data_IF_800387067680
#
_entry.id   IF_800387067680
#
_cell.length_a   1.000
_cell.length_b   1.000
_cell.length_c   1.000
_cell.angle_alpha   90.00
_cell.angle_beta   90.00
_cell.angle_gamma   90.00
#
_symmetry.space_group_name_H-M   'P 1'
#
loop_
_entity.id
_entity.type
_entity.pdbx_description
1 polymer ?
#
# COMPACT_ATOMS: atom_id res chain seq x y z
N UNK A 1 9.76 7.78 -22.15
CA UNK A 1 9.88 8.73 -21.24
C UNK A 1 10.34 9.92 -21.53
N UNK A 2 9.30 10.75 -21.87
CA UNK A 2 9.18 11.90 -22.22
C UNK A 2 9.91 13.04 -21.35
N UNK A 3 10.50 13.72 -21.83
CA UNK A 3 11.88 14.38 -20.74
C UNK A 3 11.51 15.76 -20.62
N UNK A 4 10.56 16.09 -19.28
CA UNK A 4 10.36 17.06 -18.76
C UNK A 4 11.66 17.83 -18.69
N UNK A 5 11.39 19.34 -19.46
CA UNK A 5 12.38 20.64 -19.39
C UNK A 5 11.77 21.57 -19.62
N UNK A 6 12.85 22.76 -19.09
CA UNK A 6 12.44 24.08 -19.38
C UNK A 6 13.55 24.14 -21.13
N UNK A 7 12.74 24.84 -21.86
CA UNK A 7 12.37 25.27 -22.60
C UNK A 7 12.75 26.96 -23.04
N UNK A 8 13.71 27.50 -23.69
CA UNK A 8 13.34 28.88 -24.30
C UNK A 8 12.68 29.00 -25.61
N UNK A 9 11.52 30.00 -25.16
CA UNK A 9 10.65 30.06 -26.77
C UNK A 9 10.04 31.62 -27.20
N UNK A 10 10.13 31.38 -28.58
CA UNK A 10 10.09 32.73 -29.43
C UNK A 10 8.51 32.73 -29.25
N UNK A 11 7.92 34.34 -28.93
CA UNK A 11 6.33 34.05 -28.53
C UNK A 11 5.76 34.86 -29.94
N UNK A 12 4.84 34.29 -30.37
CA UNK A 12 3.79 34.49 -31.15
C UNK A 12 2.39 35.24 -30.75
N UNK A 13 2.61 36.76 -30.62
CA UNK A 13 0.99 37.01 -29.79
C UNK A 13 -0.19 36.56 -30.74
N UNK A 14 -1.14 35.69 -29.71
CA UNK A 14 -2.22 35.63 -30.31
C UNK A 14 -3.18 34.54 -29.32
N UNK A 15 -3.59 35.21 -28.18
CA UNK A 15 -4.48 34.94 -27.27
C UNK A 15 -4.60 35.01 -26.06
N UNK A 16 -5.17 35.97 -25.35
CA UNK A 16 -5.01 36.39 -24.04
C UNK A 16 -5.24 35.17 -23.00
N UNK A 17 -4.15 34.43 -22.71
CA UNK A 17 -4.17 33.98 -21.12
C UNK A 17 -3.86 34.45 -20.10
N UNK A 18 -3.81 33.71 -19.26
CA UNK A 18 -4.21 34.50 -17.43
C UNK A 18 -3.16 34.44 -17.28
N UNK A 19 -2.19 35.87 -16.27
CA UNK A 19 -1.00 36.76 -16.14
C UNK A 19 -0.86 36.83 -15.21
N UNK A 20 -0.48 36.04 -14.10
CA UNK A 20 -0.21 36.09 -13.28
C UNK A 20 1.27 36.67 -12.51
N UNK A 21 1.16 37.65 -11.77
CA UNK A 21 2.33 38.93 -11.51
C UNK A 21 2.54 38.41 -9.77
N UNK A 22 3.79 38.04 -9.82
CA UNK A 22 4.53 37.48 -8.49
C UNK A 22 5.84 38.36 -8.43
N UNK A 23 6.21 39.19 -9.63
CA UNK A 23 7.20 40.27 -9.67
C UNK A 23 6.62 41.02 -10.34
N UNK A 24 6.94 42.31 -9.94
CA UNK A 24 6.31 44.06 -10.74
C UNK A 24 7.57 43.98 -11.84
N UNK A 25 9.08 43.79 -11.57
CA UNK A 25 10.24 44.44 -11.91
C UNK A 25 10.57 42.64 -13.04
N UNK A 26 9.69 42.14 -13.19
CA UNK A 26 9.83 41.07 -13.87
C UNK A 26 10.90 40.85 -15.08
N UNK A 27 11.79 40.68 -15.49
CA UNK A 27 12.78 40.52 -16.35
C UNK A 27 12.26 38.68 -17.15
N UNK A 28 11.37 38.02 -16.81
CA UNK A 28 11.34 36.77 -17.04
C UNK A 28 9.83 36.52 -17.12
N UNK A 29 8.95 35.86 -17.91
CA UNK A 29 7.89 35.28 -18.23
C UNK A 29 7.96 33.74 -18.49
N UNK A 30 7.55 33.15 -17.36
CA UNK A 30 7.25 32.05 -17.33
C UNK A 30 5.79 31.32 -17.64
N UNK A 31 5.96 30.54 -18.72
CA UNK A 31 4.69 29.71 -19.30
C UNK A 31 4.56 28.35 -18.79
N UNK A 32 3.61 28.30 -18.47
CA UNK A 32 2.77 26.83 -17.67
C UNK A 32 1.71 26.30 -18.94
N UNK A 33 2.24 25.49 -20.22
CA UNK A 33 1.48 24.82 -20.78
C UNK A 33 -0.12 24.35 -20.28
N UNK A 34 -1.38 23.88 -20.46
CA UNK A 34 -2.30 23.57 -20.51
C UNK A 34 -2.34 22.15 -19.60
N UNK A 35 -2.88 21.83 -18.45
CA UNK A 35 -3.01 20.94 -18.03
C UNK A 35 -4.16 20.15 -17.81
N UNK A 36 -3.93 18.68 -18.94
CA UNK A 36 -4.72 17.55 -19.73
C UNK A 36 -4.94 16.34 -19.15
N UNK A 37 -3.84 15.83 -18.04
CA UNK A 37 -3.81 14.78 -17.70
C UNK A 37 -4.08 14.87 -16.16
N UNK A 38 -4.35 13.85 -15.94
CA UNK A 38 -4.15 13.55 -14.28
C UNK A 38 -3.10 13.02 -13.54
N UNK A 39 -2.81 13.57 -12.45
CA UNK A 39 -1.43 13.12 -11.35
C UNK A 39 -1.41 12.38 -10.76
N UNK A 40 -0.58 11.63 -11.37
CA UNK A 40 0.18 9.58 -10.97
C UNK A 40 -1.31 9.21 -11.08
N UNK A 41 -1.66 8.66 -11.66
CA UNK A 41 -3.13 8.19 -12.44
C UNK A 41 -3.10 6.42 -11.78
N UNK A 42 -3.61 5.94 -10.76
CA UNK A 42 -3.96 4.57 -10.65
C UNK A 42 -4.79 3.66 -11.29
N UNK A 43 -4.42 3.24 -12.80
CA UNK A 43 -4.97 2.52 -13.38
C UNK A 43 -6.17 1.45 -12.57
N UNK A 44 -7.23 0.91 -12.05
CA UNK A 44 -7.15 -0.52 -11.18
C UNK A 44 -7.06 -1.35 -12.39
N UNK A 45 -6.72 -1.40 -13.31
CA UNK A 45 -7.24 -2.33 -14.67
C UNK A 45 -6.51 -3.93 -14.23
N UNK A 46 -7.18 -4.42 -13.25
CA UNK A 46 -6.71 -5.74 -13.20
C UNK A 46 -7.76 -6.72 -12.41
N UNK A 47 -9.13 -5.82 -12.34
CA UNK A 47 -10.61 -6.43 -12.16
C UNK A 47 -11.54 -5.84 -13.40
N UNK A 48 -12.70 -6.34 -13.74
CA UNK A 48 -13.20 -6.67 -14.74
C UNK A 48 -14.21 -5.33 -14.58
N UNK A 49 -14.44 -4.62 -15.50
CA UNK A 49 -15.34 -3.58 -15.48
C UNK A 49 -16.68 -2.92 -14.71
N UNK A 50 -16.75 -2.14 -14.04
CA UNK A 50 -17.87 -0.90 -13.74
C UNK A 50 -17.59 0.14 -14.28
N UNK A 51 -18.53 0.84 -14.86
CA UNK A 51 -18.30 2.42 -15.06
C UNK A 51 -18.54 3.17 -14.17
N UNK A 52 -17.49 3.80 -13.50
CA UNK A 52 -17.25 4.90 -12.38
C UNK A 52 -16.77 6.07 -13.00
N UNK A 53 -17.58 7.12 -13.18
CA UNK A 53 -17.27 8.27 -13.70
C UNK A 53 -15.72 8.89 -13.04
N UNK A 54 -15.18 9.05 -14.13
CA UNK A 54 -13.60 9.25 -14.33
C UNK A 54 -14.22 11.02 -14.83
N UNK A 55 -13.76 12.28 -13.41
CA UNK A 55 -14.26 13.45 -13.81
C UNK A 55 -13.60 13.76 -15.34
N UNK A 56 -13.96 14.15 -16.04
CA UNK A 56 -13.50 14.82 -17.45
C UNK A 56 -12.87 15.52 -17.39
N UNK A 57 -11.46 15.70 -17.81
CA UNK A 57 -10.24 16.81 -17.64
C UNK A 57 -10.81 18.00 -18.02
N UNK A 58 -11.04 18.96 -17.34
CA UNK A 58 -11.34 20.33 -17.56
C UNK A 58 -9.92 20.66 -18.36
N UNK A 59 -9.49 20.82 -19.72
CA UNK A 59 -8.40 21.97 -20.04
C UNK A 59 -8.06 22.90 -19.18
N UNK A 60 -6.96 23.15 -18.58
CA UNK A 60 -6.70 24.29 -17.88
C UNK A 60 -6.42 25.52 -18.72
N UNK A 61 -6.75 26.93 -18.83
CA UNK A 61 -5.81 27.49 -19.63
C UNK A 61 -4.41 27.66 -19.58
N UNK A 62 -3.48 27.98 -20.55
CA UNK A 62 -2.43 28.58 -20.64
C UNK A 62 -2.03 29.54 -19.47
N UNK A 63 -0.82 29.21 -18.62
CA UNK A 63 -0.47 30.17 -17.36
C UNK A 63 0.08 31.53 -17.92
N UNK A 64 0.89 32.17 -17.64
CA UNK A 64 2.20 32.84 -17.99
C UNK A 64 2.17 33.73 -16.52
N UNK A 65 3.64 33.72 -16.20
CA UNK A 65 4.25 34.30 -14.70
C UNK A 65 4.81 35.28 -14.44
N UNK A 66 4.64 36.50 -14.58
CA UNK A 66 6.36 37.53 -14.55
C UNK A 66 6.99 37.27 -12.66
N UNK A 67 7.87 36.88 -13.24
CA UNK A 67 9.20 36.29 -12.68
C UNK A 67 10.65 36.89 -12.94
N UNK A 68 10.62 36.99 -11.78
CA UNK A 68 12.82 37.64 -11.43
C UNK A 68 13.60 36.34 -11.49
N UNK A 69 14.42 36.59 -12.91
CA UNK A 69 15.66 35.67 -12.99
C UNK A 69 16.51 35.89 -11.66
N UNK A 70 16.89 36.36 -10.95
CA UNK A 70 17.77 36.76 -9.93
C UNK A 70 17.50 35.71 -8.74
N UNK A 71 15.28 35.74 -8.26
CA UNK A 71 14.73 34.80 -7.57
C UNK A 71 15.04 33.97 -8.34
N UNK A 72 14.67 33.02 -9.19
CA UNK A 72 15.03 31.89 -9.95
C UNK A 72 15.82 31.63 -9.84
N UNK A 73 17.02 32.18 -10.34
CA UNK A 73 18.77 31.41 -10.01
C UNK A 73 19.38 31.19 -8.88
N UNK A 74 18.82 31.95 -7.97
CA UNK A 74 19.24 31.87 -6.56
C UNK A 74 18.77 30.39 -5.82
N UNK A 75 17.14 30.44 -6.00
CA UNK A 75 16.75 28.77 -5.31
C UNK A 75 16.72 27.95 -6.33
N UNK A 76 17.42 27.96 -7.78
CA UNK A 76 17.43 26.58 -8.48
C UNK A 76 18.63 26.87 -9.39
N UNK A 77 19.41 25.55 -9.18
CA UNK A 77 20.56 24.96 -10.35
C UNK A 77 20.08 25.30 -11.64
N UNK A 78 18.65 24.62 -11.29
CA UNK A 78 18.40 24.19 -13.01
C UNK A 78 17.80 25.15 -13.87
N UNK A 79 17.09 26.30 -13.34
CA UNK A 79 16.43 27.47 -13.58
C UNK A 79 18.07 28.83 -13.90
N UNK A 80 18.73 28.78 -12.94
CA UNK A 80 20.27 29.34 -13.37
C UNK A 80 20.97 29.02 -14.28
N UNK A 81 21.23 27.77 -14.97
CA UNK A 81 21.75 26.80 -15.54
C UNK A 81 20.87 27.87 -16.93
N UNK A 82 19.64 27.50 -16.95
CA UNK A 82 18.99 27.96 -18.57
C UNK A 82 19.13 29.51 -18.80
N UNK A 83 19.15 29.91 -17.69
CA UNK A 83 18.95 31.69 -17.62
C UNK A 83 20.26 31.80 -18.04
N UNK A 84 21.86 31.73 -17.72
CA UNK A 84 22.72 31.52 -18.00
C UNK A 84 22.97 31.29 -19.36
N UNK A 85 22.58 30.12 -19.91
CA UNK A 85 22.90 29.75 -21.14
C UNK A 85 21.72 30.99 -22.25
N UNK A 86 20.89 31.29 -21.76
CA UNK A 86 19.64 32.26 -22.51
C UNK A 86 20.88 33.62 -22.78
N UNK A 87 21.40 33.82 -21.56
CA UNK A 87 22.10 35.32 -21.30
C UNK A 87 23.43 35.08 -22.44
N UNK A 88 24.05 34.35 -22.54
CA UNK A 88 25.36 34.21 -23.62
C UNK A 88 24.88 33.59 -25.15
N UNK A 89 23.61 33.53 -25.38
CA UNK A 89 22.70 33.81 -26.87
C UNK A 89 22.19 34.81 -27.42
N UNK A 90 22.74 35.60 -27.67
CA UNK A 90 22.67 37.13 -27.70
C UNK A 90 20.85 37.59 -28.39
N UNK A 91 20.37 36.44 -28.50
CA UNK A 91 19.10 37.00 -28.88
C UNK A 91 17.72 36.09 -27.96
N UNK A 92 17.80 36.11 -27.00
CA UNK A 92 16.44 35.08 -26.15
C UNK A 92 15.61 36.54 -25.09
N UNK A 93 16.02 37.71 -25.56
CA UNK A 93 14.83 38.36 -24.95
C UNK A 93 13.86 38.54 -26.43
N UNK A 94 12.97 38.64 -25.45
CA UNK A 94 11.67 38.99 -26.54
C UNK A 94 11.75 40.00 -26.82
N UNK A 95 10.56 40.61 -27.84
CA UNK A 95 10.50 42.25 -27.88
C UNK A 95 9.23 42.15 -26.52
N UNK A 96 8.91 41.92 -25.79
CA UNK A 96 8.37 42.53 -24.53
C UNK A 96 9.38 42.47 -23.37
N UNK A 97 11.25 42.46 -23.86
CA UNK A 97 11.97 42.93 -23.06
C UNK A 97 12.10 41.46 -22.16
N UNK A 98 11.77 40.08 -22.24
CA UNK A 98 11.73 39.48 -21.22
C UNK A 98 12.04 37.68 -21.61
N UNK A 99 12.99 37.44 -20.68
CA UNK A 99 13.10 35.97 -20.85
C UNK A 99 11.96 34.84 -21.14
N UNK A 100 11.74 34.48 -22.35
CA UNK A 100 10.51 33.35 -22.36
C UNK A 100 11.05 32.23 -21.50
N UNK A 101 10.59 31.35 -20.83
CA UNK A 101 10.77 30.25 -20.20
C UNK A 101 9.31 29.01 -20.54
N UNK A 102 9.26 27.98 -20.81
CA UNK A 102 8.20 27.05 -20.90
C UNK A 102 8.69 26.31 -19.86
N UNK A 103 7.44 25.65 -18.99
CA UNK A 103 7.33 24.49 -18.34
C UNK A 103 6.68 23.48 -18.75
N UNK A 104 8.14 22.87 -19.87
CA UNK A 104 7.29 21.28 -20.75
C UNK A 104 7.39 20.40 -19.75
N UNK A 105 6.64 19.18 -20.07
CA UNK A 105 6.73 17.88 -20.36
C UNK A 105 4.87 17.03 -20.16
N UNK A 106 5.43 15.86 -20.36
CA UNK A 106 4.13 15.16 -21.18
C UNK A 106 2.96 14.88 -20.24
N UNK A 107 2.45 15.43 -18.56
CA UNK A 107 1.40 16.08 -18.21
C UNK A 107 0.97 17.03 -18.04
N UNK A 108 1.83 18.48 -17.99
CA UNK A 108 1.78 19.43 -17.87
C UNK A 108 1.99 19.61 -16.27
N UNK A 109 1.80 20.69 -15.72
CA UNK A 109 1.95 21.46 -14.08
C UNK A 109 0.88 22.20 -14.04
N UNK A 110 0.06 21.50 -13.05
CA UNK A 110 -1.15 22.55 -12.24
C UNK A 110 -0.45 23.75 -12.55
N UNK A 111 -1.47 24.62 -12.76
CA UNK A 111 -1.07 26.49 -12.82
C UNK A 111 -1.04 26.55 -11.41
N UNK A 112 -2.05 25.93 -10.16
CA UNK A 112 -1.91 26.47 -8.80
C UNK A 112 -0.50 25.76 -8.61
N UNK A 113 0.11 24.53 -8.45
CA UNK A 113 0.87 24.42 -7.81
C UNK A 113 2.32 25.18 -8.30
N UNK A 114 2.36 25.44 -9.69
CA UNK A 114 3.74 26.53 -10.13
C UNK A 114 3.17 27.95 -9.66
N UNK A 115 2.20 28.14 -9.31
CA UNK A 115 1.96 29.68 -8.76
C UNK A 115 2.01 29.66 -7.57
N UNK A 116 2.06 28.57 -6.36
CA UNK A 116 2.39 28.52 -5.13
C UNK A 116 4.10 28.34 -4.69
N UNK A 117 4.90 27.53 -5.69
CA UNK A 117 6.32 27.17 -5.72
C UNK A 117 6.67 28.72 -6.37
N UNK A 118 6.31 29.32 -7.09
CA UNK A 118 6.70 30.81 -7.75
C UNK A 118 6.64 31.64 -6.60
N UNK A 119 5.53 31.98 -5.92
CA UNK A 119 5.42 32.78 -4.79
C UNK A 119 6.13 32.42 -4.06
N UNK A 120 6.75 31.21 -2.96
CA UNK A 120 7.77 31.04 -2.44
C UNK A 120 9.13 31.21 -3.27
N UNK A 121 9.41 31.02 -3.95
CA UNK A 121 10.87 31.82 -4.70
C UNK A 121 10.81 32.97 -4.96
N UNK A 122 10.29 33.81 -4.25
CA UNK A 122 9.85 35.01 -4.51
C UNK A 122 9.65 35.46 -3.47
N UNK A 123 9.79 35.54 -2.00
CA UNK A 123 9.28 35.63 -1.06
C UNK A 123 8.10 35.96 -0.40
N UNK A 124 7.34 35.57 -1.45
CA UNK A 124 5.75 36.17 -1.45
C UNK A 124 4.68 35.01 -0.23
N UNK A 125 5.79 34.99 0.75
CA UNK A 125 4.86 34.11 1.49
C UNK A 125 3.85 34.05 2.53
N UNK A 126 3.21 35.54 2.27
CA UNK A 126 1.79 35.69 2.56
C UNK A 126 0.78 35.54 1.52
N UNK A 127 1.12 35.03 0.21
CA UNK A 127 0.39 34.64 -1.05
C UNK A 127 0.80 32.67 -0.81
N UNK A 128 1.75 31.98 0.17
CA UNK A 128 1.79 30.77 0.57
C UNK A 128 0.45 30.16 1.09
N UNK A 129 -0.25 29.37 0.48
CA UNK A 129 -1.28 28.32 1.58
C UNK A 129 -0.51 28.08 2.91
N UNK A 130 -1.31 28.21 4.00
CA UNK A 130 -0.65 27.32 5.62
C UNK A 130 -1.31 25.60 5.19
N UNK A 131 -2.74 25.41 4.39
CA UNK A 131 -2.58 24.12 4.20
C UNK A 131 -2.60 24.07 2.93
N UNK A 132 -2.06 22.74 2.24
CA UNK A 132 -2.66 21.99 1.43
C UNK A 132 -3.13 20.48 1.40
N UNK A 133 -3.95 19.94 0.51
CA UNK A 133 -3.90 19.06 0.26
C UNK A 133 -2.59 18.01 -0.20
N UNK A 134 -2.64 16.60 0.07
CA UNK A 134 -2.19 15.44 -0.48
C UNK A 134 -1.10 15.87 -1.83
N UNK A 135 -2.10 15.97 -2.43
CA UNK A 135 -1.99 15.82 -4.17
C UNK A 135 -1.00 16.97 -4.62
N UNK A 136 -1.53 17.95 -4.16
CA UNK A 136 -0.50 19.22 -4.34
C UNK A 136 0.40 19.15 -3.89
N UNK A 137 0.89 18.89 -2.52
CA UNK A 137 1.98 18.51 -1.72
C UNK A 137 2.97 17.34 -2.82
N UNK A 138 2.04 16.44 -3.05
CA UNK A 138 3.14 15.37 -3.89
C UNK A 138 3.40 16.09 -5.79
N UNK A 139 2.61 17.04 -5.78
CA UNK A 139 2.89 18.18 -7.41
C UNK A 139 3.52 18.62 -6.94
N UNK A 140 3.96 19.11 -5.69
CA UNK A 140 5.43 20.45 -5.05
C UNK A 140 6.22 19.38 -5.41
N UNK A 141 6.10 18.12 -4.66
CA UNK A 141 7.34 17.18 -4.70
C UNK A 141 7.78 17.08 -6.23
N UNK A 142 6.96 17.17 -6.98
CA UNK A 142 7.93 16.66 -8.46
C UNK A 142 7.89 18.36 -8.98
N UNK A 143 8.34 18.94 -9.01
CA UNK A 143 8.46 20.57 -9.14
C UNK A 143 9.96 20.99 -8.50
N UNK A 144 9.65 20.26 -7.04
CA UNK A 144 11.25 20.52 -6.45
C UNK A 144 12.08 19.10 -6.48
N UNK A 145 12.30 18.15 -6.79
CA UNK A 145 13.14 17.55 -7.43
C UNK A 145 13.48 18.03 -9.09
N UNK A 146 12.45 18.02 -10.12
CA UNK A 146 12.89 18.20 -11.10
C UNK A 146 13.32 19.53 -11.41
N UNK A 147 12.96 20.57 -10.22
CA UNK A 147 13.81 21.85 -10.87
C UNK A 147 14.71 22.50 -9.89
N UNK A 148 15.03 21.53 -9.01
CA UNK A 148 16.47 21.62 -7.78
C UNK A 148 15.76 22.94 -6.35
N UNK A 149 14.76 22.79 -6.25
CA UNK A 149 14.23 24.00 -5.48
C UNK A 149 13.94 23.44 -4.24
N UNK A 150 14.48 22.78 -3.65
CA UNK A 150 14.84 21.92 -2.45
C UNK A 150 14.77 22.88 -1.32
N UNK A 151 15.48 23.51 -1.21
CA UNK A 151 16.16 24.87 -0.10
C UNK A 151 15.13 26.11 0.26
N UNK A 152 14.37 26.50 -0.89
CA UNK A 152 13.26 27.13 -1.27
C UNK A 152 12.44 26.64 -0.73
N UNK A 153 11.74 25.75 -0.83
CA UNK A 153 10.59 25.08 -0.19
C UNK A 153 10.84 23.87 1.11
N UNK A 154 11.66 23.87 1.32
CA UNK A 154 11.29 22.81 2.58
C UNK A 154 10.76 22.92 3.67
N UNK A 155 10.99 24.56 3.90
CA UNK A 155 9.94 25.21 5.42
C UNK A 155 8.46 25.03 5.03
N UNK A 156 8.17 24.86 3.90
CA UNK A 156 6.61 25.20 3.76
C UNK A 156 6.57 23.85 3.78
N UNK A 157 7.20 22.73 3.04
CA UNK A 157 6.84 21.19 2.86
C UNK A 157 6.68 20.53 4.31
N UNK A 158 7.89 20.97 5.10
CA UNK A 158 7.59 20.21 6.69
C UNK A 158 6.47 20.95 7.41
N UNK A 159 5.91 21.88 7.45
CA UNK A 159 4.31 22.34 7.94
C UNK A 159 3.45 22.16 7.28
N UNK A 160 3.30 21.77 5.64
CA UNK A 160 2.20 20.92 4.78
C UNK A 160 2.24 19.10 5.70
N UNK A 161 3.61 18.95 5.83
CA UNK A 161 3.62 17.37 6.33
C UNK A 161 3.21 17.63 7.52
N UNK A 162 3.41 17.80 8.04
CA UNK A 162 3.03 18.03 10.14
C UNK A 162 1.16 18.04 9.85
N UNK A 163 0.97 19.42 9.02
CA UNK A 163 -0.25 19.27 9.13
C UNK A 163 -1.33 18.30 8.43
N UNK A 164 -0.91 17.69 7.18
CA UNK A 164 -1.36 16.39 6.92
C UNK A 164 -1.53 15.25 8.23
N UNK A 165 -0.60 15.15 8.76
CA UNK A 165 -0.48 14.00 10.00
C UNK A 165 -1.48 14.35 10.84
N UNK A 166 -1.41 16.06 11.21
CA UNK A 166 -2.43 16.24 12.50
C UNK A 166 -3.91 16.24 11.78
N UNK A 167 -4.13 16.04 10.52
CA UNK A 167 -5.86 16.37 10.57
C UNK A 167 -6.14 15.02 9.76
N UNK A 168 -5.46 13.89 9.74
CA UNK A 168 -5.63 12.66 9.54
C UNK A 168 -6.26 11.88 10.60
N UNK A 169 -6.30 12.38 11.85
CA UNK A 169 -6.37 11.85 13.37
C UNK A 169 -5.91 10.55 13.49
N UNK A 170 -5.25 10.15 12.57
CA UNK A 170 -3.92 8.36 12.56
C UNK A 170 -2.79 9.62 12.22
N UNK A 171 -2.12 9.23 12.95
CA UNK A 171 -0.44 9.23 13.11
C UNK A 171 0.34 10.16 11.73
N UNK A 172 1.06 10.54 11.93
CA UNK A 172 1.72 10.73 10.53
C UNK A 172 2.46 9.61 9.46
N UNK A 173 2.07 8.64 9.42
CA UNK A 173 2.08 7.40 9.42
C UNK A 173 1.72 6.71 7.65
N UNK A 174 2.09 6.56 6.70
CA UNK A 174 1.89 5.91 5.63
C UNK A 174 0.84 4.84 5.70
N UNK A 175 -0.16 5.28 4.51
CA UNK A 175 -1.48 4.16 4.71
C UNK A 175 -0.90 2.84 4.53
N UNK A 176 -2.07 2.19 5.48
CA UNK A 176 -1.48 1.26 5.78
C UNK A 176 -1.75 -0.18 5.08
N UNK A 177 -2.34 0.05 3.20
CA UNK A 177 -2.05 -1.01 2.06
C UNK A 177 -1.47 -0.67 1.03
N UNK A 178 -1.27 -1.14 0.42
CA UNK A 178 -0.22 -1.03 -1.03
C UNK A 178 -1.69 0.10 -1.96
N UNK A 179 -0.85 1.28 -2.33
CA UNK A 179 -2.16 1.80 -3.37
C UNK A 179 -1.36 2.87 -3.73
N UNK A 180 -2.20 4.21 -4.59
CA UNK A 180 -1.30 5.23 -5.16
C UNK A 180 -0.51 6.01 -4.28
N UNK A 181 -1.73 6.27 -3.00
CA UNK A 181 -1.15 7.26 -2.15
C UNK A 181 0.51 6.85 -1.17
N UNK A 182 0.16 5.25 -0.95
CA UNK A 182 1.83 4.77 -0.31
C UNK A 182 2.52 5.31 -1.43
N UNK A 183 2.75 5.52 -2.66
CA UNK A 183 3.69 5.52 -3.66
C UNK A 183 3.79 7.38 -4.05
N UNK A 184 2.85 7.73 -3.69
CA UNK A 184 3.28 9.43 -3.49
C UNK A 184 4.01 9.97 -1.92
N UNK A 185 3.67 9.10 -1.12
CA UNK A 185 3.93 9.39 0.34
C UNK A 185 5.82 8.74 0.51
N UNK A 186 5.85 7.47 -0.50
CA UNK A 186 7.62 7.17 -0.56
C UNK A 186 8.46 8.50 -1.57
N UNK A 187 7.51 8.98 -2.58
CA UNK A 187 8.26 9.75 -3.04
C UNK A 187 8.67 11.34 -2.80
N UNK A 188 7.39 11.80 -1.83
CA UNK A 188 7.28 13.15 -1.50
C UNK A 188 8.58 13.06 0.09
N UNK A 189 8.35 11.59 0.91
CA UNK A 189 9.56 11.68 1.60
C UNK A 189 10.86 11.54 1.40
N UNK A 190 10.91 11.08 0.40
CA UNK A 190 12.57 10.81 -0.83
C UNK A 190 12.95 12.78 -0.93
N UNK A 191 11.72 12.93 -1.60
CA UNK A 191 12.30 14.17 -2.13
C UNK A 191 12.38 15.86 -0.83
N UNK A 192 11.41 15.66 -0.29
CA UNK A 192 11.99 16.10 1.52
C UNK A 192 12.71 15.85 2.51
N UNK A 193 13.56 14.60 1.91
CA UNK A 193 14.21 13.89 2.93
C UNK A 193 13.82 13.55 4.44
N UNK A 194 12.87 13.13 4.51
CA UNK A 194 11.70 12.98 5.81
C UNK A 194 12.52 11.02 5.82
N UNK A 195 13.25 11.18 7.08
CA UNK A 195 13.32 9.74 6.86
C UNK A 195 12.97 8.43 7.35
N UNK A 196 12.16 9.59 8.45
CA UNK A 196 11.24 8.43 9.00
C UNK A 196 9.67 8.25 8.76
N UNK A 197 9.42 8.97 7.60
CA UNK A 197 8.36 8.65 6.68
C UNK A 197 8.71 7.71 5.82
N UNK A 198 10.10 7.91 5.03
CA UNK A 198 10.64 7.24 4.20
C UNK A 198 10.86 5.87 4.44
N UNK A 199 11.38 5.66 5.42
CA UNK A 199 11.28 4.43 6.28
C UNK A 199 9.57 3.91 6.68
N UNK A 200 8.87 4.14 6.84
CA UNK A 200 7.69 3.69 7.36
C UNK A 200 7.17 3.34 5.84
N UNK A 201 7.37 4.46 4.95
CA UNK A 201 6.43 4.18 3.45
C UNK A 201 7.08 2.67 2.98
N UNK A 202 8.36 2.79 2.77
CA UNK A 202 8.79 1.60 2.22
C UNK A 202 8.79 0.42 2.62
N UNK A 203 8.35 0.19 4.61
CA UNK A 203 8.31 -0.86 5.26
C UNK A 203 6.92 -1.34 4.47
N UNK A 204 5.63 -0.18 4.66
CA UNK A 204 4.30 -1.16 3.96
C UNK A 204 4.37 -1.71 2.76
N UNK A 205 5.10 -0.81 1.99
CA UNK A 205 6.03 -1.07 0.53
C UNK A 205 5.84 -2.79 0.56
N UNK A 206 7.31 -3.16 1.28
CA UNK A 206 7.88 -3.94 1.54
C UNK A 206 6.84 -5.55 1.50
N UNK A 207 6.05 -5.12 2.92
CA UNK A 207 5.43 -6.22 3.31
C UNK A 207 3.79 -6.12 2.38
N UNK A 208 3.34 -5.28 1.54
CA UNK A 208 1.83 -5.16 0.94
C UNK A 208 2.00 -4.85 -0.31
N UNK A 209 3.64 -5.25 -0.55
CA UNK A 209 3.24 -4.70 -2.35
C UNK A 209 3.39 -6.34 -3.19
N UNK A 210 2.65 -6.53 -4.51
CA UNK A 210 2.78 -7.51 -4.93
C UNK A 210 3.94 -8.10 -6.11
N UNK A 211 4.67 -6.58 -6.47
CA UNK A 211 6.00 -7.29 -7.03
C UNK A 211 6.91 -5.33 -6.61
N UNK A 212 7.70 -5.61 -8.15
CA UNK A 212 7.60 -3.89 -7.62
C UNK A 212 6.80 -2.86 -8.11
N UNK A 213 6.97 -1.97 -7.55
CA UNK A 213 5.97 -1.04 -6.83
C UNK A 213 6.07 0.45 -8.11
N UNK A 214 5.11 0.81 -8.76
CA UNK A 214 4.67 1.40 -9.89
C UNK A 214 5.10 2.53 -9.16
N UNK A 215 5.97 3.41 -10.79
CA UNK A 215 6.17 4.89 -10.49
C UNK A 215 5.29 5.80 -10.43
N UNK A 216 4.21 5.23 -11.17
CA UNK A 216 2.90 6.09 -11.44
C UNK A 216 3.90 7.25 -12.23
N UNK A 217 4.97 7.28 -12.96
CA UNK A 217 5.33 8.67 -13.85
C UNK A 217 5.80 9.61 -13.00
N UNK A 218 6.36 9.31 -11.76
CA UNK A 218 7.03 9.85 -11.14
C UNK A 218 9.04 9.46 -11.26
N UNK A 219 9.82 10.35 -10.74
CA UNK A 219 10.67 10.24 -10.78
C UNK A 219 11.67 9.72 -9.58
N UNK A 220 11.18 8.68 -9.19
CA UNK A 220 11.01 7.37 -8.13
C UNK A 220 12.56 6.86 -9.06
N UNK A 221 13.80 7.29 -8.08
CA UNK A 221 14.61 6.05 -8.79
C UNK A 221 15.02 4.79 -8.90
N UNK A 222 15.15 3.86 -9.50
CA UNK A 222 15.20 2.81 -10.02
C UNK A 222 15.97 1.62 -8.59
N UNK A 223 16.73 2.59 -8.28
CA UNK A 223 17.31 2.42 -7.18
C UNK A 223 16.88 1.80 -5.55
N UNK A 224 15.46 2.86 -5.72
CA UNK A 224 14.61 2.26 -4.65
C UNK A 224 13.46 1.23 -4.82
N UNK A 225 12.78 1.43 -6.49
CA UNK A 225 12.35 0.62 -6.77
C UNK A 225 12.38 -1.16 -6.70
N UNK A 226 13.92 -1.50 -7.01
CA UNK A 226 14.90 -2.77 -7.08
C UNK A 226 15.01 -2.96 -5.65
N UNK A 227 15.21 -2.29 -4.48
CA UNK A 227 15.97 -2.48 -3.12
C UNK A 227 14.19 -2.61 -2.08
N UNK A 228 13.31 -2.24 -2.88
CA UNK A 228 12.34 -2.35 -2.21
C UNK A 228 11.58 -4.10 -2.30
N UNK A 229 11.22 -4.27 -3.78
CA UNK A 229 11.28 -5.28 -4.12
C UNK A 229 11.95 -6.76 -3.97
N UNK A 230 13.75 -6.11 -3.94
CA UNK A 230 14.47 -7.54 -3.13
C UNK A 230 14.16 -8.02 -2.20
N UNK A 231 13.90 -6.61 -1.11
CA UNK A 231 13.85 -6.82 0.62
C UNK A 231 12.23 -7.91 0.59
N UNK A 232 11.32 -7.31 -0.30
CA UNK A 232 10.28 -8.43 -0.69
C UNK A 232 10.23 -9.30 -0.92
N UNK A 233 11.03 -9.83 -1.98
CA UNK A 233 11.31 -11.17 -2.57
C UNK A 233 12.25 -11.66 -1.18
N UNK A 234 13.27 -11.58 -0.41
CA UNK A 234 13.76 -12.04 0.24
C UNK A 234 12.63 -12.25 1.64
N UNK A 235 11.79 -11.65 2.07
CA UNK A 235 10.92 -11.63 3.34
C UNK A 235 9.80 -12.76 2.80
N UNK A 236 9.22 -13.22 1.45
CA UNK A 236 8.49 -13.69 0.28
C UNK A 236 8.90 -14.98 0.90
N UNK A 237 10.45 -14.88 0.17
CA UNK A 237 11.12 -16.48 0.36
C UNK A 237 11.46 -17.26 1.98
N UNK A 238 11.54 -16.16 3.03
CA UNK A 238 11.47 -16.82 4.11
C UNK A 238 10.25 -17.07 4.76
N UNK A 239 9.02 -16.44 4.38
CA UNK A 239 8.28 -16.27 4.88
C UNK A 239 7.32 -18.03 4.13
N UNK A 240 7.82 -18.51 2.97
CA UNK A 240 7.50 -19.77 1.94
C UNK A 240 8.70 -21.01 2.93
N UNK A 241 9.51 -20.75 3.53
CA UNK A 241 10.64 -21.44 3.84
C UNK A 241 9.80 -21.83 5.21
N UNK A 242 9.23 -20.98 5.99
CA UNK A 242 8.14 -21.16 6.93
C UNK A 242 7.27 -22.50 7.06
N UNK A 243 6.41 -22.25 5.86
CA UNK A 243 5.62 -23.01 5.33
C UNK A 243 5.63 -24.36 4.85
N UNK A 244 6.75 -24.21 4.22
CA UNK A 244 7.31 -25.47 3.72
C UNK A 244 7.65 -26.97 4.94
N UNK A 245 8.13 -26.07 5.66
CA UNK A 245 8.42 -26.41 7.27
C UNK A 245 7.65 -27.10 8.05
N UNK A 246 6.45 -26.44 7.71
CA UNK A 246 5.29 -26.85 8.10
C UNK A 246 4.54 -27.96 7.91
N UNK A 247 4.25 -27.44 6.71
CA UNK A 247 3.97 -28.51 5.35
C UNK A 247 4.93 -30.26 6.15
N UNK A 248 5.97 -30.22 5.86
CA UNK A 248 6.93 -31.20 6.22
C UNK A 248 6.57 -31.62 7.76
N UNK A 249 6.47 -30.96 8.72
CA UNK A 249 5.97 -31.69 9.88
C UNK A 249 4.66 -32.51 10.09
N UNK A 250 3.25 -31.61 9.13
CA UNK A 250 2.09 -32.02 8.82
C UNK A 250 2.49 -33.27 8.38
N UNK A 251 2.51 -33.52 7.56
CA UNK A 251 3.49 -35.17 6.91
C UNK A 251 3.97 -35.89 7.08
N UNK A 252 4.69 -35.70 8.53
CA UNK A 252 5.57 -36.13 9.27
C UNK A 252 4.76 -37.17 10.01
N UNK A 253 3.92 -36.37 10.41
CA UNK A 253 3.16 -36.93 11.80
C UNK A 253 3.56 -36.22 13.05
N UNK A 254 4.76 -35.26 13.06
CA UNK A 254 5.36 -34.42 13.58
C UNK A 254 4.66 -33.38 14.28
N UNK A 255 3.31 -32.92 14.18
CA UNK A 255 3.06 -32.27 14.71
C UNK A 255 2.04 -32.32 16.71
N UNK A 256 2.27 -31.21 17.01
CA UNK A 256 2.06 -31.65 18.74
C UNK A 256 -0.18 -31.85 18.52
N UNK A 257 -0.65 -31.72 17.71
CA UNK A 257 -1.86 -32.66 17.49
C UNK A 257 -1.66 -34.20 16.85
N UNK A 258 -1.18 -34.79 16.51
CA UNK A 258 -0.44 -35.99 16.09
C UNK A 258 -1.74 -37.28 16.74
N UNK A 259 -1.32 -37.14 18.00
CA UNK A 259 -2.22 -38.19 18.79
C UNK A 259 -3.68 -37.77 18.31
N UNK A 260 -4.37 -37.19 17.62
CA UNK A 260 -6.00 -36.60 17.63
C UNK A 260 -6.43 -36.64 16.02
N UNK A 261 -5.26 -37.00 14.93
CA UNK A 261 -5.12 -36.63 13.84
C UNK A 261 -5.42 -35.77 13.22
N UNK A 262 -5.10 -34.19 13.74
CA UNK A 262 -5.57 -33.08 13.31
C UNK A 262 -4.36 -32.50 12.51
N UNK A 263 -3.11 -33.70 12.34
CA UNK A 263 -2.32 -33.13 10.89
C UNK A 263 -2.89 -33.03 9.71
N UNK A 264 -3.76 -34.22 9.47
CA UNK A 264 -4.79 -34.48 7.77
C UNK A 264 -5.46 -33.28 7.85
N UNK A 265 -6.43 -33.06 8.53
CA UNK A 265 -6.87 -31.77 8.27
C UNK A 265 -6.33 -30.23 8.27
N UNK A 266 -5.67 -30.36 9.40
CA UNK A 266 -4.41 -29.24 8.82
C UNK A 266 -3.75 -29.18 7.84
N UNK A 267 -2.90 -30.68 7.41
CA UNK A 267 -2.06 -30.30 6.23
C UNK A 267 -2.96 -30.00 4.96
N UNK A 268 -4.48 -30.77 4.70
CA UNK A 268 -5.27 -30.71 3.84
C UNK A 268 -6.14 -28.90 4.21
N UNK A 269 -6.16 -27.97 4.96
CA UNK A 269 -6.30 -26.63 4.69
C UNK A 269 -5.22 -25.66 4.05
N UNK A 270 -3.79 -26.12 4.55
CA UNK A 270 -2.66 -25.81 4.44
C UNK A 270 -2.28 -25.90 2.77
N UNK A 271 -2.59 -26.82 2.39
CA UNK A 271 -2.17 -27.21 0.90
C UNK A 271 -3.73 -26.51 0.01
N UNK A 272 -4.68 -26.57 0.96
CA UNK A 272 -5.70 -25.82 0.32
C UNK A 272 -5.97 -24.57 -0.42
N UNK A 273 -5.21 -23.34 0.93
CA UNK A 273 -4.47 -22.30 1.03
C UNK A 273 -4.02 -21.60 -0.09
N UNK A 274 -2.64 -22.62 -0.02
CA UNK A 274 -1.33 -22.58 -0.68
C UNK A 274 -2.35 -22.34 -2.31
N UNK A 275 -2.62 -22.99 -2.59
CA UNK A 275 -3.59 -23.51 -3.84
C UNK A 275 -4.26 -22.10 -4.52
N UNK A 276 -4.90 -21.98 -3.47
CA UNK A 276 -5.84 -20.46 -3.80
C UNK A 276 -4.87 -19.04 -4.29
N UNK A 277 -4.11 -19.16 -3.06
CA UNK A 277 -2.94 -18.54 -3.29
C UNK A 277 -2.04 -18.11 -4.40
N UNK A 278 -2.21 -19.45 -5.75
CA UNK A 278 -1.07 -19.59 -6.51
C UNK A 278 0.42 -19.95 -5.87
N UNK A 279 0.43 -20.22 -4.93
CA UNK A 279 1.65 -20.43 -4.04
C UNK A 279 2.06 -22.14 -3.87
N UNK A 280 2.17 -22.53 -5.22
CA UNK A 280 1.70 -23.81 -5.49
C UNK A 280 3.57 -24.32 -4.82
N UNK A 281 3.52 -25.47 -3.48
CA UNK A 281 4.84 -25.68 -3.44
C UNK A 281 5.05 -26.53 -4.20
N UNK A 282 4.30 -27.26 -4.96
CA UNK A 282 4.49 -28.41 -5.84
C UNK A 282 4.61 -28.24 -7.40
N UNK A 283 4.00 -27.37 -7.72
CA UNK A 283 3.96 -27.01 -8.98
C UNK A 283 5.06 -25.98 -9.63
N UNK A 284 5.73 -25.56 -8.67
CA UNK A 284 7.02 -24.10 -9.37
C UNK A 284 6.77 -23.18 -9.64
N UNK A 285 5.35 -22.85 -9.26
CA UNK A 285 5.02 -21.10 -9.83
C UNK A 285 5.37 -19.96 -8.88
N UNK A 286 5.73 -20.85 -7.37
CA UNK A 286 6.16 -19.64 -6.52
C UNK A 286 7.56 -19.56 -6.40
N UNK A 287 8.55 -19.24 -7.47
CA UNK A 287 9.90 -19.23 -7.54
C UNK A 287 9.74 -17.97 -8.01
N UNK A 288 11.01 -17.74 -7.62
CA UNK A 288 11.56 -16.15 -7.90
C UNK A 288 11.32 -15.40 -9.38
N UNK A 289 10.68 -14.73 -9.37
CA UNK A 289 10.56 -13.47 -8.53
C UNK A 289 8.93 -13.45 -7.66
N UNK A 290 8.17 -14.09 -7.55
CA UNK A 290 7.56 -14.21 -6.08
C UNK A 290 6.49 -13.40 -6.55
N UNK A 291 6.52 -13.06 -7.95
CA UNK A 291 5.23 -12.03 -8.99
C UNK A 291 3.98 -12.45 -8.52
N UNK A 292 3.03 -11.33 -7.85
CA UNK A 292 1.63 -11.70 -7.66
C UNK A 292 1.44 -11.71 -6.08
N UNK A 293 2.71 -12.12 -5.33
CA UNK A 293 2.98 -12.60 -3.85
C UNK A 293 3.11 -11.17 -2.83
N UNK A 294 2.18 -11.20 -2.30
CA UNK A 294 2.80 -10.41 -1.24
C UNK A 294 2.52 -10.81 0.03
N UNK A 295 3.18 -10.19 1.60
CA UNK A 295 3.73 -10.83 2.53
C UNK A 295 2.59 -10.72 3.34
N UNK A 296 2.26 -9.56 3.21
CA UNK A 296 0.89 -9.32 4.31
C UNK A 296 -0.44 -10.55 3.88
N UNK A 297 -0.70 -10.52 2.27
CA UNK A 297 -1.55 -11.68 1.76
C UNK A 297 -1.55 -13.38 1.99
N UNK A 298 -0.33 -13.38 2.47
CA UNK A 298 0.51 -14.81 2.68
C UNK A 298 -0.15 -15.21 4.07
N UNK A 299 0.74 -14.20 5.01
CA UNK A 299 -0.03 -14.22 6.59
C UNK A 299 -1.38 -14.01 6.81
N UNK A 300 -2.17 -13.21 6.18
CA UNK A 300 -3.70 -13.44 5.94
C UNK A 300 -4.22 -14.25 5.83
N UNK A 301 -3.82 -15.34 4.31
CA UNK A 301 -4.06 -16.43 4.36
C UNK A 301 -3.99 -17.68 5.13
N UNK A 302 -2.99 -17.48 6.34
CA UNK A 302 -2.43 -18.52 6.99
C UNK A 302 -2.96 -18.00 8.25
N UNK A 303 -3.95 -17.25 8.80
CA UNK A 303 -4.45 -16.54 10.02
C UNK A 303 -5.74 -17.17 9.89
N UNK A 304 -6.45 -17.11 8.53
CA UNK A 304 -7.68 -17.55 8.13
C UNK A 304 -7.92 -19.02 8.08
N UNK A 305 -6.44 -20.05 7.85
CA UNK A 305 -7.08 -20.96 8.03
C UNK A 305 -6.62 -21.44 9.70
N UNK A 306 -6.40 -20.62 10.47
CA UNK A 306 -6.59 -20.97 12.27
C UNK A 306 -7.84 -20.54 12.60
N UNK A 307 -8.29 -19.30 12.05
CA UNK A 307 -9.61 -18.85 12.72
C UNK A 307 -10.22 -19.98 12.12
N UNK A 308 -10.39 -20.47 10.98
CA UNK A 308 -11.46 -21.86 10.71
C UNK A 308 -11.17 -22.89 11.90
N UNK A 309 -10.01 -23.31 11.97
CA UNK A 309 -9.90 -24.49 13.09
C UNK A 309 -10.27 -23.94 14.63
N UNK A 310 -10.26 -22.97 14.78
CA UNK A 310 -10.84 -22.20 16.37
C UNK A 310 -12.48 -22.59 16.10
N UNK A 311 -13.28 -22.24 14.83
CA UNK A 311 -14.47 -22.26 15.09
C UNK A 311 -14.72 -23.87 14.41
N UNK A 312 -14.43 -24.77 14.35
CA UNK A 312 -14.72 -25.97 13.37
C UNK A 312 -14.76 -26.70 14.92
N UNK A 313 -15.37 -26.93 16.37
CA UNK A 313 -15.49 -28.00 17.07
C UNK A 313 -15.32 -29.34 16.11
N UNK A 314 -14.76 -29.88 16.47
CA UNK A 314 -14.42 -31.27 16.36
C UNK A 314 -15.64 -32.09 14.59
N UNK A 315 -15.25 -31.83 13.37
CA UNK A 315 -16.16 -32.73 12.86
C UNK A 315 -15.78 -34.08 13.39
N UNK A 316 -15.21 -34.57 14.19
CA UNK A 316 -14.87 -36.13 14.11
C UNK A 316 -15.95 -36.33 15.30
N UNK A 317 -16.32 -35.24 16.29
CA UNK A 317 -17.91 -35.29 17.25
C UNK A 317 -18.86 -35.86 16.14
N UNK A 318 -19.29 -34.94 14.79
CA UNK A 318 -19.92 -34.91 14.46
C UNK A 318 -20.02 -35.94 13.06
N UNK A 319 -19.37 -36.45 12.50
CA UNK A 319 -19.07 -37.71 11.55
C UNK A 319 -19.51 -38.81 12.41
N UNK A 320 -18.97 -39.04 13.43
CA UNK A 320 -18.60 -40.65 14.05
C UNK A 320 -19.93 -40.26 15.47
N UNK A 321 -20.32 -39.21 16.13
CA UNK A 321 -21.59 -39.57 16.80
C UNK A 321 -22.75 -39.67 15.90
N UNK A 322 -22.56 -39.60 14.02
CA UNK A 322 -24.05 -40.07 13.55
C UNK A 322 -23.70 -41.40 13.14
N UNK A 323 -22.81 -42.01 13.19
CA UNK A 323 -22.23 -43.53 12.40
C UNK A 323 -22.39 -44.54 13.34
N UNK A 324 -22.86 -43.70 14.98
CA UNK A 324 -22.89 -45.06 16.29
C UNK A 324 -24.57 -44.29 16.67
N UNK A 325 -25.40 -43.98 15.95
CA UNK A 325 -26.88 -43.68 16.50
C UNK A 325 -27.02 -43.14 17.85
N UNK A 326 -26.32 -42.43 18.30
CA UNK A 326 -26.81 -41.72 19.87
C UNK A 326 -27.06 -40.51 19.99
N UNK A 327 -28.70 -40.50 19.40
CA UNK A 327 -29.60 -39.57 20.07
C UNK A 327 -29.02 -38.64 20.62
N UNK A 328 -29.13 -37.37 21.18
CA UNK A 328 -28.82 -36.88 22.71
C UNK A 328 -30.71 -36.47 22.60
N UNK A 329 -31.17 -37.11 23.70
CA UNK A 329 -32.29 -36.31 24.16
C UNK A 329 -32.27 -35.55 25.49
N UNK A 330 -32.28 -33.79 24.82
CA UNK A 330 -32.73 -33.07 25.71
C UNK A 330 -33.46 -33.13 26.98
N UNK A 331 -33.34 -32.77 27.78
CA UNK A 331 -34.69 -33.21 28.99
C UNK A 331 -35.47 -32.06 28.65
N UNK A 332 -37.11 -32.22 28.36
CA UNK A 332 -37.85 -31.11 28.62
C UNK A 332 -38.25 -30.96 29.52
N UNK A 333 -38.34 -29.97 30.22
CA UNK A 333 -39.52 -29.81 31.60
C UNK A 333 -40.79 -29.54 31.28
N UNK A 334 -41.48 -30.34 31.96
CA UNK A 334 -42.89 -30.36 32.09
C UNK A 334 -43.67 -31.21 32.69
N UNK A 335 -44.46 -30.83 33.49
CA UNK A 335 -45.88 -31.07 34.19
C UNK A 335 -46.16 -32.27 34.84
N UNK A 336 -46.77 -32.14 36.41
CA UNK A 336 -47.17 -33.34 36.89
C UNK A 336 -49.27 -33.29 36.26
N UNK A 337 -49.16 -34.86 36.55
CA UNK A 337 -50.86 -35.32 36.76
C UNK A 337 -51.07 -36.50 36.63
N UNK A 338 -51.41 -36.78 37.92
CA UNK A 338 -52.17 -37.81 38.83
C UNK A 338 -53.70 -38.05 38.17
N UNK A 339 -53.86 -39.00 37.11
CA UNK A 339 -54.17 -40.82 37.69
C UNK A 339 -55.74 -40.86 37.56
N UNK A 340 -56.52 -42.22 37.78
CA UNK A 340 -56.22 -43.48 37.74
C UNK A 340 -57.01 -44.44 36.96
N UNK A 341 -56.65 -45.74 36.70
CA UNK A 341 -57.89 -47.58 36.44
C UNK A 341 -56.81 -48.13 35.71
N UNK A 342 -56.05 -49.38 35.87
CA UNK A 342 -56.91 -50.98 35.89
C UNK A 342 -57.11 -51.01 34.77
N UNK A 343 -56.95 -52.51 33.62
CA UNK A 343 -56.50 -53.64 34.18
C UNK A 343 -55.59 -54.64 33.24
N UNK A 344 -54.55 -55.37 33.01
CA UNK A 344 -54.63 -57.00 33.45
C UNK A 344 -54.93 -57.78 31.95
N UNK A 345 -53.86 -58.51 31.33
CA UNK A 345 -53.50 -59.88 31.95
C UNK A 345 -52.41 -60.52 31.46
N UNK A 346 -51.24 -61.09 31.87
CA UNK A 346 -50.37 -62.60 31.91
C UNK A 346 -49.89 -62.50 30.22
N UNK A 347 -48.93 -63.51 30.29
CA UNK A 347 -47.31 -63.48 30.44
C UNK A 347 -46.91 -64.30 29.23
N UNK A 348 -45.65 -64.33 28.78
CA UNK A 348 -44.56 -65.15 28.54
C UNK A 348 -43.11 -64.68 27.99
N UNK A 349 -42.18 -65.23 29.21
CA UNK A 349 -40.60 -64.77 28.56
C UNK A 349 -40.17 -64.09 27.43
N UNK A 350 -39.31 -63.74 27.99
CA UNK A 350 -38.09 -62.84 27.44
C UNK A 350 -36.69 -62.75 28.67
N UNK A 351 -35.57 -62.99 28.45
CA UNK A 351 -34.72 -62.80 29.73
C UNK A 351 -34.34 -61.46 29.35
N UNK A 352 -34.26 -61.13 30.21
CA UNK A 352 -33.89 -59.26 30.41
C UNK A 352 -32.36 -59.40 30.20
N UNK A 353 -31.64 -58.46 29.79
CA UNK A 353 -30.04 -58.37 29.38
C UNK A 353 -29.70 -57.47 30.07
N UNK A 354 -28.98 -58.06 31.08
CA UNK A 354 -28.25 -57.11 32.14
C UNK A 354 -28.11 -55.89 31.60
N UNK A 355 -28.47 -54.47 32.39
CA UNK A 355 -27.87 -53.30 32.00
C UNK A 355 -26.62 -53.48 32.05
N UNK A 356 -25.92 -53.35 30.92
CA UNK A 356 -24.19 -52.70 30.86
C UNK A 356 -24.24 -51.81 31.49
N UNK A 357 -23.64 -50.96 32.14
CA UNK A 357 -23.18 -50.30 32.59
C UNK A 357 -23.10 -49.09 31.38
N UNK A 358 -23.02 -47.65 31.15
CA UNK A 358 -23.19 -46.94 30.02
C UNK A 358 -21.50 -47.05 29.81
N UNK A 359 -21.18 -47.16 28.64
CA UNK A 359 -20.06 -47.07 28.74
C UNK A 359 -19.34 -45.66 29.19
N UNK A 360 -18.85 -45.15 30.03
CA UNK A 360 -17.97 -43.91 30.20
C UNK A 360 -16.84 -43.44 29.14
N UNK A 361 -17.49 -43.11 27.95
CA UNK A 361 -17.04 -42.20 26.80
C UNK A 361 -17.24 -41.06 27.58
N UNK A 362 -15.91 -40.65 28.34
CA UNK A 362 -15.08 -39.60 28.18
C UNK A 362 -14.91 -38.96 26.95
N UNK A 363 -15.78 -38.33 26.43
CA UNK A 363 -15.40 -37.42 25.02
C UNK A 363 -14.08 -36.19 25.83
N UNK A 364 -12.85 -36.57 25.33
CA UNK A 364 -11.74 -36.06 25.63
C UNK A 364 -11.71 -34.89 24.76
N UNK A 365 -12.49 -33.53 25.44
CA UNK A 365 -12.14 -32.21 24.60
C UNK A 365 -10.88 -31.96 24.22
N UNK A 366 -10.29 -32.12 23.00
CA UNK A 366 -9.07 -32.02 22.45
C UNK A 366 -9.32 -29.94 21.68
N UNK A 367 -8.47 -29.68 22.30
CA UNK A 367 -7.94 -27.95 22.13
C UNK A 367 -6.92 -28.27 20.97
N UNK A 368 -6.90 -27.94 19.46
CA UNK A 368 -5.78 -27.83 19.26
C UNK A 368 -5.23 -26.61 19.08
N UNK A 369 -3.95 -26.62 19.48
CA UNK A 369 -3.11 -25.47 19.49
C UNK A 369 -2.14 -25.01 18.20
N UNK A 370 -3.12 -25.63 16.80
CA UNK A 370 -2.77 -24.94 16.08
C UNK A 370 -2.49 -23.37 15.62
N UNK A 371 -2.56 -23.17 16.67
CA UNK A 371 -1.75 -21.20 16.73
C UNK A 371 -0.34 -21.75 16.79
N UNK A 372 0.45 -22.43 17.27
CA UNK A 372 1.56 -22.83 16.64
C UNK A 372 2.51 -23.16 15.67
N UNK A 373 1.46 -23.61 14.97
CA UNK A 373 1.17 -23.33 13.52
C UNK A 373 1.77 -22.38 12.45
N UNK A 374 3.47 -21.67 12.66
CA UNK A 374 3.96 -20.53 11.90
C UNK A 374 3.43 -19.51 11.86
N UNK A 375 2.61 -19.44 13.12
CA UNK A 375 1.71 -17.70 13.50
C UNK A 375 2.99 -16.77 14.16
N UNK A 376 3.60 -17.36 14.91
CA UNK A 376 4.35 -16.68 15.68
C UNK A 376 5.72 -16.57 15.12
N UNK A 377 6.28 -17.80 14.45
CA UNK A 377 7.44 -17.36 13.42
C UNK A 377 7.07 -16.25 12.08
N UNK A 378 6.29 -16.33 11.70
CA UNK A 378 5.50 -15.43 10.78
C UNK A 378 5.40 -13.57 11.39
N UNK A 379 4.80 -13.79 12.41
CA UNK A 379 4.54 -12.52 13.18
C UNK A 379 6.24 -11.71 13.61
N UNK A 380 6.56 -12.91 14.24
CA UNK A 380 8.25 -11.99 14.72
C UNK A 380 8.71 -12.00 13.25
N UNK A 381 8.66 -12.35 12.21
CA UNK A 381 9.54 -12.15 10.68
C UNK A 381 8.65 -10.39 10.60
N UNK A 382 7.62 -10.53 10.38
CA UNK A 382 6.65 -9.15 10.29
C UNK A 382 7.53 -7.99 11.10
N UNK A 383 7.81 -8.18 12.23
CA UNK A 383 8.39 -7.40 13.62
C UNK A 383 9.58 -6.86 13.01
N UNK A 384 10.02 -7.62 12.80
CA UNK A 384 11.61 -7.52 12.55
C UNK A 384 12.63 -7.16 10.47
N UNK A 385 10.59 -6.34 10.08
CA UNK A 385 10.91 -6.12 8.80
C UNK A 385 11.14 -4.17 8.80
N UNK A 386 12.30 -4.04 8.82
CA UNK A 386 12.44 -2.65 8.66
C UNK A 386 12.88 -2.21 7.18
N UNK A 387 12.02 -0.90 6.70
CA UNK A 387 12.13 0.07 5.79
C UNK A 387 13.73 0.30 5.20
N UNK A 388 13.52 1.13 4.12
CA UNK A 388 14.98 1.40 3.40
C UNK A 388 15.08 3.15 4.71
N UNK A 389 16.25 2.73 4.71
CA UNK A 389 17.30 4.08 5.48
C UNK A 389 17.47 4.84 3.79
N UNK A 390 16.76 6.30 3.81
CA UNK A 390 17.05 7.14 3.01
C UNK A 390 18.79 7.26 2.60
N UNK A 391 19.26 7.61 3.62
CA UNK A 391 20.72 7.63 3.23
C UNK A 391 21.41 6.47 2.33
N UNK A 392 21.53 5.37 2.61
CA UNK A 392 21.94 4.13 2.45
C UNK A 392 21.53 4.10 0.85
N UNK A 393 20.29 4.44 0.63
CA UNK A 393 19.52 4.57 -0.53
C UNK A 393 19.83 5.80 -2.01
N UNK A 394 20.08 6.41 -1.14
CA UNK A 394 20.51 7.53 -1.96
C UNK A 394 21.79 7.81 -2.46
N UNK A 395 22.86 7.23 -1.99
CA UNK A 395 23.94 7.24 -2.56
C UNK A 395 24.53 9.37 -2.87
N UNK A 396 24.12 9.48 -2.10
CA UNK A 396 24.35 11.16 -2.21
C UNK A 396 25.86 11.52 -2.04
N UNK A 397 26.66 11.78 -2.51
CA UNK A 397 27.74 12.89 -2.38
C UNK A 397 26.93 14.28 -2.10
N UNK A 398 26.98 14.72 -1.30
CA UNK A 398 26.07 16.13 -0.41
C UNK A 398 26.08 17.18 -1.56
N UNK A 399 25.19 17.77 -1.79
CA UNK A 399 25.03 19.49 -2.94
C UNK A 399 26.39 19.83 -2.17
#
# INVERSE_FOLDING_TARGET
MDSLRIILVASPFANMSAVYEVDPDADVLLVVPPYTKPFASWDESDTVSDHKHTPKPSSTPELRIKASSKHLCLASPAFRNKLRNAVSGAKTTQSDGRVHLALEGGAGFDPKVVIIVMNIVHGRGSRVPRLVDFETLAQVALLVDKFQLHDAVDVYAERWIENLATLARESATPPPSYGRDLILWIFVAYVFRRSDLFKAATRVAILQSHGPIRDLGLPIRDKIIRTIDSKRQELVGHALGILHKALDKLREGKAECAAFRCDAFLLGELIKTLYRHKLDVWSGHSTKPYAGVSFAALVGSIGSVQSQLRSSSSPAEQLWGNALGVQQTQPSAGRKRRGPVQQELTPESSPEPAPLAPPTTSFDTHYCEARKLSETDLDALAEHVEGLDLESSLGYYLY
#
